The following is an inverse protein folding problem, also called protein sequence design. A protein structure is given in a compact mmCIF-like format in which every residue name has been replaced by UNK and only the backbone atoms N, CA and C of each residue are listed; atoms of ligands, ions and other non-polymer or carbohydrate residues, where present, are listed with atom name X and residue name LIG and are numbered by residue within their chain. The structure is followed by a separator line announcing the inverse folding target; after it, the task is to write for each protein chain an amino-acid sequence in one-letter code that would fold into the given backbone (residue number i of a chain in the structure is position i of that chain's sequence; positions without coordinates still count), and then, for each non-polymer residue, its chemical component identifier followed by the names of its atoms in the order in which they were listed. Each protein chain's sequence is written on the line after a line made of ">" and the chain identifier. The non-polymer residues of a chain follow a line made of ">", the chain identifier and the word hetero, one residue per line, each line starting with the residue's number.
data_IF_817287991567
#
_entry.id   IF_817287991567
#
_cell.length_a   1.000
_cell.length_b   1.000
_cell.length_c   1.000
_cell.angle_alpha   90.00
_cell.angle_beta   90.00
_cell.angle_gamma   90.00
#
_symmetry.space_group_name_H-M   'P 1'
#
loop_
_entity.id
_entity.type
_entity.pdbx_description
1 polymer ?
#
# COMPACT_ATOMS: atom_id res chain seq x y z
N UNK A 1 9.92 -30.22 -18.26
CA UNK A 1 9.11 -30.03 -17.10
C UNK A 1 9.59 -28.69 -15.93
N UNK A 2 8.59 -27.71 -15.98
CA UNK A 2 8.80 -26.39 -15.29
C UNK A 2 9.31 -27.27 -14.26
N UNK A 3 10.19 -26.25 -13.55
CA UNK A 3 11.04 -26.26 -12.36
C UNK A 3 9.91 -26.74 -11.21
N UNK A 4 10.28 -27.26 -10.44
CA UNK A 4 9.21 -27.39 -9.13
C UNK A 4 9.63 -25.83 -8.28
N UNK A 5 8.59 -25.27 -8.33
CA UNK A 5 8.38 -23.69 -7.73
C UNK A 5 8.18 -23.93 -6.85
N UNK A 6 9.22 -24.07 -5.58
CA UNK A 6 9.42 -24.43 -4.25
C UNK A 6 9.28 -23.51 -4.00
N UNK A 7 7.78 -23.07 -2.80
CA UNK A 7 8.04 -21.30 -1.79
C UNK A 7 9.25 -21.79 -1.03
N UNK A 8 10.15 -20.46 -0.87
CA UNK A 8 11.19 -20.25 0.11
C UNK A 8 10.64 -20.06 1.57
N UNK A 9 11.63 -21.19 1.96
CA UNK A 9 10.73 -20.93 3.81
C UNK A 9 11.50 -19.56 4.50
N UNK A 10 10.70 -19.04 5.23
CA UNK A 10 11.17 -17.83 6.33
C UNK A 10 12.73 -18.22 6.36
N UNK A 11 13.23 -19.17 7.07
CA UNK A 11 14.81 -19.22 7.15
C UNK A 11 15.72 -19.64 5.89
N UNK A 12 15.30 -19.70 4.85
CA UNK A 12 15.79 -19.50 3.34
C UNK A 12 15.89 -18.15 2.66
N UNK A 13 14.69 -17.08 2.92
CA UNK A 13 14.67 -15.79 2.48
C UNK A 13 15.55 -15.44 3.47
N UNK A 14 15.68 -15.54 4.97
CA UNK A 14 16.55 -14.95 5.97
C UNK A 14 18.15 -14.86 5.65
N UNK A 15 18.00 -16.10 5.29
CA UNK A 15 19.78 -16.98 4.77
C UNK A 15 20.14 -15.84 3.84
N UNK A 16 19.51 -15.98 2.53
CA UNK A 16 19.54 -14.96 1.63
C UNK A 16 19.95 -13.46 1.61
N UNK A 17 18.62 -12.83 2.28
CA UNK A 17 18.81 -11.47 3.01
C UNK A 17 20.24 -11.46 3.70
N UNK A 18 20.99 -12.07 4.82
CA UNK A 18 21.95 -12.20 5.42
C UNK A 18 23.40 -12.11 4.19
N UNK A 19 23.00 -12.80 3.74
CA UNK A 19 24.20 -12.84 2.25
C UNK A 19 24.51 -11.76 1.51
N UNK A 20 22.90 -10.94 1.18
CA UNK A 20 22.80 -9.83 0.61
C UNK A 20 23.64 -9.06 0.81
N UNK A 21 23.73 -9.04 2.33
CA UNK A 21 23.80 -7.83 2.98
C UNK A 21 25.36 -7.86 3.25
N UNK A 22 25.62 -8.80 3.16
CA UNK A 22 27.61 -9.33 3.47
C UNK A 22 28.20 -8.75 1.86
N UNK A 23 27.51 -9.32 0.71
CA UNK A 23 28.23 -9.41 -0.36
C UNK A 23 27.97 -8.30 -1.45
N UNK A 24 26.51 -7.77 -1.51
CA UNK A 24 26.03 -6.75 -2.52
C UNK A 24 25.92 -5.58 -1.97
N UNK A 25 25.48 -5.64 -0.52
CA UNK A 25 25.50 -4.30 0.04
C UNK A 25 26.50 -4.03 1.06
N UNK A 26 28.15 -4.54 0.55
CA UNK A 26 29.19 -4.49 1.41
C UNK A 26 28.96 -3.08 2.19
N UNK A 27 29.24 -2.40 3.37
CA UNK A 27 29.26 -1.43 4.06
C UNK A 27 27.87 -1.21 4.38
N UNK A 28 26.87 -1.69 3.81
CA UNK A 28 25.61 -1.19 4.87
C UNK A 28 25.42 -1.57 6.18
N UNK A 29 25.06 -0.26 6.96
CA UNK A 29 25.26 -0.86 8.80
C UNK A 29 24.59 -2.27 8.94
N UNK A 30 22.82 -2.09 8.52
CA UNK A 30 22.06 -2.86 9.03
C UNK A 30 20.95 -3.05 7.65
N UNK A 31 19.99 -3.93 7.75
CA UNK A 31 18.79 -4.29 6.99
C UNK A 31 17.69 -5.00 7.37
N UNK A 32 16.62 -4.74 6.97
CA UNK A 32 15.03 -5.37 7.54
C UNK A 32 14.71 -6.07 6.42
N UNK A 33 14.71 -7.81 6.79
CA UNK A 33 14.58 -8.20 5.53
C UNK A 33 12.62 -8.65 5.89
N UNK A 34 11.94 -8.56 5.06
CA UNK A 34 10.44 -8.39 5.28
C UNK A 34 9.53 -8.87 4.08
N UNK A 35 8.54 -8.97 4.06
CA UNK A 35 7.45 -9.46 2.69
C UNK A 35 6.99 -10.64 3.31
N UNK A 36 5.82 -11.10 2.22
CA UNK A 36 5.10 -12.40 2.74
C UNK A 36 5.75 -13.71 3.29
N UNK A 37 6.43 -13.67 2.48
CA UNK A 37 7.30 -14.59 3.28
C UNK A 37 8.15 -15.41 4.47
N UNK A 38 8.34 -14.33 5.42
CA UNK A 38 8.92 -13.75 6.44
C UNK A 38 7.52 -13.98 6.91
N UNK A 39 6.36 -13.44 6.65
CA UNK A 39 5.36 -13.73 7.46
C UNK A 39 4.43 -15.26 7.15
N UNK A 40 5.06 -15.88 6.70
CA UNK A 40 4.30 -17.40 6.11
C UNK A 40 3.41 -17.45 5.66
N UNK A 41 2.98 -16.23 4.95
CA UNK A 41 1.93 -15.82 3.48
C UNK A 41 2.27 -15.72 2.55
N UNK A 42 3.92 -15.98 2.02
CA UNK A 42 4.19 -16.53 1.09
C UNK A 42 3.58 -17.02 -0.09
N UNK A 43 3.40 -16.95 -1.43
CA UNK A 43 3.32 -17.64 -2.45
C UNK A 43 4.73 -17.92 -3.51
N UNK A 44 5.08 -18.76 -3.85
CA UNK A 44 6.03 -19.37 -4.74
C UNK A 44 6.39 -18.29 -6.11
N UNK A 45 5.60 -17.31 -5.88
CA UNK A 45 5.58 -15.92 -6.71
C UNK A 45 5.97 -14.69 -5.87
N UNK A 46 5.88 -14.82 -4.60
CA UNK A 46 6.73 -13.91 -3.46
C UNK A 46 8.02 -13.71 -3.72
N UNK A 47 8.21 -12.23 -3.60
CA UNK A 47 9.57 -11.73 -3.06
C UNK A 47 9.93 -11.76 -1.81
N UNK A 48 11.32 -11.64 -1.93
CA UNK A 48 12.14 -10.92 -0.54
C UNK A 48 11.84 -9.32 -0.27
N UNK A 49 10.82 -9.31 0.58
CA UNK A 49 11.80 -7.42 0.01
C UNK A 49 12.77 -6.98 1.44
N UNK A 50 13.72 -6.16 1.19
CA UNK A 50 15.14 -5.76 1.44
C UNK A 50 15.24 -4.58 2.06
N UNK A 51 14.89 -4.09 2.95
CA UNK A 51 15.29 -2.68 3.19
C UNK A 51 16.53 -2.52 3.90
N UNK A 52 17.32 -2.07 2.75
CA UNK A 52 18.71 -1.73 3.43
C UNK A 52 19.30 -0.23 3.37
N UNK A 53 20.18 0.17 4.93
CA UNK A 53 20.64 0.86 5.52
C UNK A 53 22.28 1.00 5.52
N UNK A 54 22.31 2.25 4.60
CA UNK A 54 23.95 2.79 4.47
C UNK A 54 23.85 4.00 5.76
N UNK A 55 25.36 4.17 6.47
CA UNK A 55 25.53 5.82 6.85
C UNK A 55 25.32 6.64 5.99
N UNK A 56 26.00 6.77 4.78
CA UNK A 56 25.73 7.95 3.79
C UNK A 56 25.95 6.84 2.48
N UNK A 57 24.79 7.41 0.98
CA UNK A 57 24.58 6.99 0.06
C UNK A 57 24.67 8.17 -0.84
N UNK A 58 25.08 7.95 -1.76
CA UNK A 58 25.32 9.24 -3.13
C UNK A 58 23.25 9.42 -3.32
N UNK A 59 22.99 8.36 -3.69
CA UNK A 59 21.17 8.52 -4.13
C UNK A 59 20.32 7.23 -3.17
N UNK A 60 19.65 7.05 -2.56
CA UNK A 60 18.36 6.06 -2.51
C UNK A 60 18.08 5.77 -4.23
N UNK A 61 17.19 4.45 -3.64
CA UNK A 61 17.09 3.36 -5.05
C UNK A 61 16.37 2.21 -4.37
N UNK A 62 15.09 1.70 -5.79
CA UNK A 62 14.59 0.84 -5.60
C UNK A 62 15.33 -0.07 -6.99
N UNK A 63 15.59 -1.16 -6.15
CA UNK A 63 16.08 -2.54 -7.06
C UNK A 63 15.47 -3.59 -6.90
N UNK A 64 15.46 -4.61 -8.17
CA UNK A 64 14.63 -6.16 -8.42
C UNK A 64 16.03 -6.73 -9.21
N UNK A 65 15.92 -8.06 -8.41
CA UNK A 65 16.92 -8.67 -8.69
C UNK A 65 16.30 -10.30 -8.87
N UNK A 66 17.67 -11.25 -9.08
CA UNK A 66 17.38 -12.71 -8.60
C UNK A 66 18.52 -12.61 -7.80
N UNK A 67 18.47 -13.57 -6.25
CA UNK A 67 19.02 -13.96 -5.49
C UNK A 67 19.14 -15.75 -5.60
N UNK A 68 19.57 -16.13 -6.14
CA UNK A 68 19.68 -17.88 -5.79
C UNK A 68 18.11 -18.27 -6.44
N UNK A 69 17.77 -18.09 -7.31
CA UNK A 69 16.40 -18.04 -8.06
C UNK A 69 15.51 -16.94 -7.58
N UNK A 70 15.66 -16.60 -6.39
CA UNK A 70 14.67 -15.76 -5.39
C UNK A 70 14.36 -14.66 -6.04
N UNK A 71 13.08 -13.79 -6.24
CA UNK A 71 12.84 -12.38 -6.54
C UNK A 71 13.15 -11.81 -5.33
N UNK A 72 13.79 -10.56 -5.31
CA UNK A 72 14.10 -9.63 -4.50
C UNK A 72 14.02 -8.60 -4.50
N UNK A 73 12.81 -7.70 -3.98
CA UNK A 73 12.94 -6.18 -4.25
C UNK A 73 13.94 -5.67 -3.01
N UNK A 74 15.08 -4.61 -3.11
CA UNK A 74 15.85 -3.91 -2.23
C UNK A 74 15.49 -2.43 -2.29
N UNK A 75 15.29 -2.00 -1.24
CA UNK A 75 14.94 -0.56 -0.80
C UNK A 75 16.38 0.00 -0.37
N UNK A 76 16.96 0.80 -0.51
CA UNK A 76 18.29 1.05 -0.39
C UNK A 76 18.50 2.52 -0.06
N UNK A 77 18.65 2.99 1.30
CA UNK A 77 18.96 4.10 1.58
C UNK A 77 19.99 4.58 2.62
N UNK A 78 20.05 5.80 2.83
CA UNK A 78 20.76 6.20 4.23
C UNK A 78 19.35 6.57 5.17
N UNK A 79 20.07 7.13 6.47
CA UNK A 79 18.98 7.35 7.26
C UNK A 79 18.12 8.74 6.42
N UNK A 80 18.44 9.57 6.16
CA UNK A 80 17.65 11.31 5.56
C UNK A 80 16.58 10.90 4.53
N UNK A 81 17.43 9.83 3.33
CA UNK A 81 16.34 9.32 2.01
C UNK A 81 15.72 8.61 2.96
N UNK A 82 16.03 7.71 3.62
CA UNK A 82 14.50 6.63 4.42
C UNK A 82 13.98 7.53 5.35
N UNK A 83 14.33 8.42 6.01
CA UNK A 83 13.26 9.24 6.85
C UNK A 83 12.13 9.86 5.77
N UNK A 84 12.51 10.53 4.76
CA UNK A 84 11.84 11.08 3.69
C UNK A 84 10.55 10.57 3.36
N UNK A 85 11.24 9.15 2.78
CA UNK A 85 10.03 7.88 2.17
C UNK A 85 9.07 7.57 2.79
N UNK A 86 9.65 7.26 4.49
CA UNK A 86 8.21 7.22 5.24
C UNK A 86 7.83 8.30 6.03
N UNK A 87 7.87 9.33 5.28
CA UNK A 87 6.76 10.79 5.43
C UNK A 87 6.36 10.58 4.74
N UNK A 88 6.81 10.33 3.35
CA UNK A 88 5.76 10.79 1.84
C UNK A 88 4.65 9.25 2.17
N UNK A 89 5.36 7.94 2.67
CA UNK A 89 4.74 6.90 2.73
C UNK A 89 3.62 7.04 4.21
N UNK A 90 3.81 7.60 4.80
CA UNK A 90 2.49 8.43 5.50
C UNK A 90 1.91 9.21 4.91
N UNK A 91 2.31 10.12 4.74
CA UNK A 91 1.49 11.33 4.51
C UNK A 91 0.19 10.89 3.00
N UNK A 92 0.74 9.62 2.29
CA UNK A 92 -0.17 8.99 1.14
C UNK A 92 -0.93 8.02 1.91
N UNK A 93 -0.65 8.07 3.21
CA UNK A 93 -1.72 6.65 3.65
C UNK A 93 -1.05 5.53 3.65
N UNK A 94 -0.24 5.01 2.68
CA UNK A 94 0.03 3.99 2.16
C UNK A 94 1.31 3.48 2.69
N UNK A 95 1.68 2.49 4.13
CA UNK A 95 2.65 2.53 4.84
C UNK A 95 3.65 1.98 4.43
N UNK A 96 4.11 1.30 3.44
CA UNK A 96 4.65 -0.14 3.19
C UNK A 96 5.73 -0.17 3.63
N UNK A 97 6.91 1.05 3.30
CA UNK A 97 8.21 0.72 3.80
C UNK A 97 8.06 0.79 5.27
N UNK A 98 7.27 1.65 5.93
CA UNK A 98 6.62 1.24 7.81
C UNK A 98 6.59 -0.18 8.17
N UNK A 99 5.81 -0.81 7.57
CA UNK A 99 5.50 -1.92 7.67
C UNK A 99 6.71 -2.76 7.28
N UNK A 100 7.69 -2.72 6.49
CA UNK A 100 8.72 -3.51 6.23
C UNK A 100 10.05 -3.42 7.16
N UNK A 101 9.86 -2.41 7.83
CA UNK A 101 11.00 -1.90 9.03
C UNK A 101 10.44 -2.59 10.25
N UNK A 102 9.06 -2.08 10.45
CA UNK A 102 8.27 -2.73 11.82
C UNK A 102 8.53 -3.79 12.01
N UNK A 103 8.09 -4.89 11.32
CA UNK A 103 7.67 -6.28 10.96
C UNK A 103 8.93 -6.97 10.49
N UNK A 104 9.85 -6.05 9.88
CA UNK A 104 10.77 -6.87 9.71
C UNK A 104 11.74 -7.70 10.50
N UNK A 105 12.63 -8.77 9.74
CA UNK A 105 13.72 -9.54 10.23
C UNK A 105 15.27 -8.67 10.11
N UNK A 106 15.44 -8.27 11.47
CA UNK A 106 16.61 -7.36 11.77
C UNK A 106 17.36 -8.32 11.09
N UNK A 107 18.78 -8.07 9.99
CA UNK A 107 20.11 -8.13 9.47
C UNK A 107 21.17 -7.57 9.49
N UNK A 108 22.20 -8.24 9.73
CA UNK A 108 23.12 -6.98 10.25
C UNK A 108 24.14 -7.35 11.56
N UNK A 109 24.60 -5.96 12.05
CA UNK A 109 25.42 -6.51 13.12
C UNK A 109 25.16 -4.82 13.77
N UNK A 110 25.00 -3.69 12.99
CA UNK A 110 24.34 -2.48 13.61
C UNK A 110 23.17 -2.28 14.42
N UNK A 111 22.86 -3.29 15.61
CA UNK A 111 21.58 -3.69 16.26
C UNK A 111 20.93 -2.95 17.12
N UNK A 112 21.25 -1.58 17.85
CA UNK A 112 20.96 -0.48 18.64
C UNK A 112 19.83 0.68 17.80
N UNK A 113 21.14 0.87 16.66
CA UNK A 113 20.40 1.68 15.62
C UNK A 113 19.30 1.36 14.62
N UNK A 114 18.96 0.01 14.22
CA UNK A 114 18.52 -0.61 13.99
C UNK A 114 17.20 -0.83 14.81
N UNK A 115 16.83 -1.15 16.06
CA UNK A 115 16.08 -1.29 16.65
C UNK A 115 15.55 -0.15 17.60
N UNK A 116 16.46 1.02 17.21
CA UNK A 116 15.77 2.39 17.77
C UNK A 116 15.00 2.77 16.67
N UNK A 117 15.31 2.40 15.32
CA UNK A 117 14.54 3.24 14.02
C UNK A 117 13.06 1.98 14.01
N UNK A 118 13.41 0.61 14.46
CA UNK A 118 12.20 -0.28 14.48
C UNK A 118 10.99 0.54 15.09
N UNK A 119 11.62 0.71 16.36
CA UNK A 119 10.61 0.64 17.39
C UNK A 119 9.71 2.16 17.32
N UNK A 120 10.93 3.55 16.44
CA UNK A 120 9.89 5.01 16.30
C UNK A 120 9.13 4.46 15.28
N UNK A 121 9.63 3.53 13.62
CA UNK A 121 7.96 3.36 12.79
C UNK A 121 7.30 2.26 13.45
N UNK A 122 7.83 1.54 14.00
CA UNK A 122 6.30 1.14 14.62
C UNK A 122 5.43 1.89 15.59
N UNK A 123 6.26 2.70 16.71
CA UNK A 123 4.96 3.78 17.12
C UNK A 123 4.33 4.80 15.94
N UNK A 124 5.11 5.03 15.26
CA UNK A 124 4.37 5.58 13.86
C UNK A 124 3.20 5.27 13.36
N UNK A 125 3.46 3.82 13.04
CA UNK A 125 2.30 2.82 12.32
C UNK A 125 0.95 2.76 13.26
N UNK A 126 1.12 2.44 14.67
CA UNK A 126 0.46 2.71 15.58
C UNK A 126 -0.43 3.88 15.88
N UNK A 127 0.33 5.01 15.44
CA UNK A 127 -0.49 6.27 15.67
C UNK A 127 -1.13 6.20 14.30
N UNK A 128 -1.33 5.83 13.01
CA UNK A 128 -2.06 5.56 12.37
C UNK A 128 -1.39 7.29 11.11
N UNK A 129 -2.44 6.83 10.09
CA UNK A 129 -2.13 7.84 8.71
C UNK A 129 -2.26 9.70 9.32
N UNK A 130 -1.83 10.60 8.66
CA UNK A 130 -2.43 11.90 8.72
C UNK A 130 -3.74 11.65 8.46
N UNK A 131 -4.50 12.68 8.95
CA UNK A 131 -6.09 12.64 8.80
C UNK A 131 -6.18 13.44 7.50
N UNK A 132 -7.16 13.06 6.55
CA UNK A 132 -7.06 13.53 4.99
C UNK A 132 -7.65 14.77 5.57
N UNK A 133 -6.91 15.61 5.05
CA UNK A 133 -6.98 17.56 4.74
C UNK A 133 -8.52 17.36 3.68
N UNK A 134 -9.12 18.76 3.77
CA UNK A 134 -10.63 18.94 3.71
C UNK A 134 -10.53 18.33 1.88
N UNK A 135 -9.30 19.46 1.27
CA UNK A 135 -8.95 19.22 -0.19
C UNK A 135 -8.82 17.79 -0.70
N UNK A 136 -8.13 16.85 0.12
CA UNK A 136 -8.23 15.41 -0.50
C UNK A 136 -9.20 14.64 0.14
N UNK A 137 -9.95 15.28 0.74
CA UNK A 137 -11.43 14.26 1.19
C UNK A 137 -12.38 14.73 0.00
N UNK A 138 -12.38 16.04 -0.53
CA UNK A 138 -13.30 16.42 -1.44
C UNK A 138 -12.84 16.14 -2.93
N UNK A 139 -11.48 16.49 -2.80
CA UNK A 139 -11.17 15.44 -4.24
C UNK A 139 -11.61 13.68 -4.63
N UNK A 140 -11.36 13.33 -3.41
CA UNK A 140 -11.67 11.51 -3.10
C UNK A 140 -13.37 11.83 -3.42
N UNK A 141 -14.17 12.26 -2.63
CA UNK A 141 -15.66 12.34 -2.86
C UNK A 141 -16.27 13.08 -4.25
N UNK A 142 -15.48 13.31 -4.64
CA UNK A 142 -15.62 14.36 -6.09
C UNK A 142 -15.36 12.84 -7.39
N UNK A 143 -14.09 12.43 -7.25
CA UNK A 143 -14.25 11.39 -8.10
C UNK A 143 -14.54 10.20 -7.95
N UNK A 144 -15.55 9.87 -6.99
CA UNK A 144 -16.23 8.74 -6.28
C UNK A 144 -17.76 9.35 -6.94
N UNK A 145 -17.91 10.26 -6.64
CA UNK A 145 -19.51 10.77 -7.41
C UNK A 145 -19.22 10.99 -8.94
N UNK A 146 -18.83 11.13 -9.44
CA UNK A 146 -18.04 11.50 -10.99
C UNK A 146 -18.77 9.89 -11.28
N UNK A 147 -17.51 8.97 -10.81
CA UNK A 147 -17.99 7.33 -11.10
C UNK A 147 -18.95 6.74 -11.03
N UNK A 148 -19.72 7.42 -9.97
CA UNK A 148 -21.56 6.85 -9.13
C UNK A 148 -22.16 7.67 -10.07
N UNK A 149 -21.96 8.54 -10.49
CA UNK A 149 -23.10 8.97 -11.72
C UNK A 149 -22.78 8.44 -12.87
N UNK A 150 -21.95 8.16 -13.12
CA UNK A 150 -21.55 7.75 -14.63
C UNK A 150 -21.94 6.02 -14.53
N UNK A 151 -22.14 5.27 -13.75
CA UNK A 151 -22.95 3.93 -13.21
C UNK A 151 -24.48 4.16 -13.27
N UNK A 152 -24.72 5.10 -12.65
CA UNK A 152 -26.28 5.22 -13.35
C UNK A 152 -26.75 5.84 -14.52
N UNK A 153 -25.77 6.10 -15.24
CA UNK A 153 -26.34 6.10 -16.68
C UNK A 153 -26.16 4.87 -17.14
N UNK A 154 -27.03 5.01 -18.91
CA UNK A 154 -26.39 3.65 -19.62
C UNK A 154 -25.71 3.49 -20.05
N UNK A 155 -24.79 2.23 -19.85
CA UNK A 155 -23.45 1.89 -20.43
C UNK A 155 -23.47 0.35 -20.71
N UNK A 156 -22.34 0.24 -21.52
CA UNK A 156 -22.21 -1.35 -21.95
C UNK A 156 -21.71 -1.94 -20.58
N UNK A 157 -21.60 -3.22 -20.05
CA UNK A 157 -21.16 -3.96 -19.41
C UNK A 157 -19.51 -4.03 -19.29
N UNK A 158 -18.80 -3.60 -20.65
CA UNK A 158 -17.44 -3.21 -20.58
C UNK A 158 -17.21 -1.95 -20.01
N UNK A 159 -18.26 -0.95 -20.45
CA UNK A 159 -17.40 0.42 -19.19
C UNK A 159 -18.12 0.45 -18.05
N UNK A 160 -18.71 -0.61 -17.50
CA UNK A 160 -19.48 -0.06 -16.20
C UNK A 160 -18.13 -1.74 -15.43
N UNK A 161 -17.44 -2.48 -16.13
CA UNK A 161 -15.96 -2.94 -15.23
C UNK A 161 -15.18 -1.82 -15.54
N UNK A 162 -15.05 -1.10 -16.61
CA UNK A 162 -13.47 -0.13 -16.57
C UNK A 162 -14.14 0.98 -15.35
N UNK A 163 -15.18 1.75 -15.30
CA UNK A 163 -15.76 1.95 -14.05
C UNK A 163 -15.48 1.55 -12.80
N UNK A 164 -16.00 0.72 -12.29
CA UNK A 164 -16.07 -0.40 -11.20
C UNK A 164 -14.27 -0.85 -10.88
N UNK A 165 -13.76 -0.69 -11.87
CA UNK A 165 -12.29 -0.70 -11.31
C UNK A 165 -11.34 0.14 -11.37
N UNK A 166 -11.90 1.32 -11.40
CA UNK A 166 -11.57 2.93 -10.68
C UNK A 166 -12.11 3.30 -9.38
N UNK A 167 -13.76 3.01 -9.58
CA UNK A 167 -14.15 3.25 -8.13
C UNK A 167 -13.76 2.57 -7.13
N UNK A 168 -13.39 1.04 -7.11
CA UNK A 168 -12.39 -0.20 -5.97
C UNK A 168 -11.70 0.82 -5.06
N UNK A 169 -10.17 1.46 -5.73
CA UNK A 169 -9.72 2.11 -4.87
C UNK A 169 -9.84 3.24 -4.28
N UNK A 170 -10.67 3.44 -4.87
CA UNK A 170 -11.10 5.44 -4.49
C UNK A 170 -12.18 5.18 -3.57
N UNK A 171 -13.18 4.32 -3.15
CA UNK A 171 -13.85 3.92 -1.99
C UNK A 171 -13.49 3.39 -1.18
N UNK A 172 -12.41 2.59 -1.31
CA UNK A 172 -11.91 1.60 -0.22
C UNK A 172 -10.79 3.00 0.60
N UNK A 173 -9.90 3.67 -0.46
CA UNK A 173 -9.29 4.97 0.35
C UNK A 173 -10.14 5.73 0.92
N UNK A 174 -11.66 6.25 0.63
CA UNK A 174 -12.16 6.89 1.05
C UNK A 174 -13.14 6.14 2.61
N UNK A 175 -13.08 5.09 2.33
CA UNK A 175 -13.07 4.25 3.77
C UNK A 175 -12.40 4.33 5.09
N UNK A 176 -11.03 3.90 4.22
CA UNK A 176 -10.36 3.22 5.20
C UNK A 176 -9.47 5.20 5.65
N UNK A 177 -9.03 5.78 4.77
CA UNK A 177 -8.20 7.21 5.37
C UNK A 177 -9.55 8.11 5.94
N UNK A 178 -10.17 8.19 5.15
CA UNK A 178 -11.88 8.74 5.83
C UNK A 178 -11.83 8.74 7.78
N UNK A 179 -11.77 7.50 7.92
CA UNK A 179 -11.70 7.08 9.27
C UNK A 179 -10.32 6.95 9.86
N UNK A 180 -9.73 7.59 9.03
CA UNK A 180 -8.41 7.76 10.13
C UNK A 180 -7.13 6.07 10.14
N UNK A 181 -7.75 5.09 9.09
CA UNK A 181 -6.99 4.15 8.84
C UNK A 181 -5.73 4.13 8.07
N UNK A 182 -4.77 2.79 8.06
CA UNK A 182 -3.77 2.94 6.71
C UNK A 182 -4.83 2.59 5.93
N UNK A 183 -4.32 3.15 4.40
CA UNK A 183 -4.91 2.44 3.44
C UNK A 183 -3.78 1.55 2.97
N UNK A 184 -3.98 0.77 1.72
CA UNK A 184 -3.17 -0.24 0.58
C UNK A 184 -3.92 -0.37 -0.25
N UNK A 185 -2.78 -1.18 -1.16
CA UNK A 185 -3.54 -1.19 -2.90
C UNK A 185 -3.92 -2.37 -2.92
N UNK A 186 -4.51 -3.27 -3.86
CA UNK A 186 -4.59 -4.62 -4.35
C UNK A 186 -5.14 -5.45 -3.17
N UNK A 187 -4.42 -6.76 -2.96
CA UNK A 187 -4.45 -7.85 -1.98
C UNK A 187 -4.70 -7.27 -0.89
N UNK A 188 -4.07 -5.64 -0.57
CA UNK A 188 -4.29 -5.70 0.89
C UNK A 188 -5.65 -4.71 1.43
N UNK A 189 -6.06 -4.72 0.09
CA UNK A 189 -7.64 -3.64 0.31
C UNK A 189 -8.43 -4.29 1.20
N UNK A 190 -9.13 -5.90 0.93
CA UNK A 190 -9.89 -7.11 1.75
C UNK A 190 -9.35 -6.97 2.76
N UNK A 191 -7.94 -7.22 3.45
CA UNK A 191 -7.35 -7.20 4.62
C UNK A 191 -7.64 -6.11 5.49
N UNK A 192 -7.67 -5.27 4.54
CA UNK A 192 -7.91 -3.49 5.73
C UNK A 192 -8.77 -3.13 5.82
N UNK A 193 -9.83 -3.54 4.66
CA UNK A 193 -11.35 -3.36 5.46
C UNK A 193 -11.45 -3.80 6.42
N UNK A 194 -11.08 -5.72 6.37
CA UNK A 194 -11.69 -6.45 7.38
C UNK A 194 -11.74 -6.58 8.47
N UNK A 195 -9.79 -5.65 8.86
CA UNK A 195 -8.83 -5.75 9.95
C UNK A 195 -10.39 -4.14 10.91
N UNK A 196 -10.31 -3.52 9.82
CA UNK A 196 -11.40 -2.04 10.54
C UNK A 196 -12.53 -2.41 11.05
N UNK A 197 -13.40 -3.07 9.65
CA UNK A 197 -14.71 -3.47 10.01
C UNK A 197 -15.08 -4.64 9.30
N UNK A 198 -15.21 -6.19 10.31
CA UNK A 198 -15.24 -6.81 9.06
C UNK A 198 -16.69 -7.09 8.23
N UNK A 199 -17.78 -6.50 8.59
CA UNK A 199 -19.03 -6.53 7.75
C UNK A 199 -18.84 -5.34 6.50
N UNK A 200 -17.85 -4.13 6.77
CA UNK A 200 -17.68 -4.01 6.05
C UNK A 200 -17.15 -4.36 4.75
N UNK A 201 -15.87 -4.80 5.02
CA UNK A 201 -15.27 -5.67 4.37
C UNK A 201 -15.80 -6.62 3.28
N UNK A 202 -16.64 -7.52 4.15
CA UNK A 202 -18.01 -8.65 3.50
C UNK A 202 -18.92 -7.59 2.51
N UNK A 203 -19.44 -6.38 2.96
CA UNK A 203 -19.86 -5.54 1.60
C UNK A 203 -19.37 -5.21 0.45
N UNK A 204 -17.80 -4.72 0.94
CA UNK A 204 -17.19 -4.07 -0.07
C UNK A 204 -16.74 -5.64 -1.09
N UNK A 205 -16.63 -6.71 -1.01
CA UNK A 205 -16.45 -7.70 -1.55
C UNK A 205 -17.47 -8.55 -2.31
N UNK A 206 -19.01 -8.57 -1.41
CA UNK A 206 -20.18 -8.84 -2.27
C UNK A 206 -20.48 -7.66 -3.26
N UNK A 207 -19.99 -6.58 -2.63
CA UNK A 207 -20.78 -5.45 -3.77
C UNK A 207 -19.93 -5.57 -5.41
N UNK A 208 -18.34 -5.52 -5.12
CA UNK A 208 -18.07 -5.55 -6.12
C UNK A 208 -17.49 -6.78 -7.09
N UNK A 209 -17.81 -8.28 -6.28
CA UNK A 209 -18.18 -9.24 -6.80
C UNK A 209 -19.26 -9.30 -7.68
N UNK A 210 -20.26 -8.50 -7.14
CA UNK A 210 -21.35 -8.64 -7.92
C UNK A 210 -21.50 -7.58 -9.62
N UNK A 211 -20.83 -6.59 -9.22
CA UNK A 211 -20.57 -5.76 -10.74
C UNK A 211 -19.03 -6.48 -11.35
N UNK A 212 -18.37 -7.22 -11.08
CA UNK A 212 -17.18 -7.42 -11.99
C UNK A 212 -18.02 -8.62 -12.58
N UNK A 213 -18.72 -9.79 -11.59
CA UNK A 213 -19.19 -10.99 -12.38
C UNK A 213 -20.43 -10.50 -13.72
N UNK A 214 -21.14 -10.06 -13.26
CA UNK A 214 -22.67 -9.51 -13.59
C UNK A 214 -22.84 -8.18 -14.40
N UNK A 215 -21.86 -7.10 -14.34
CA UNK A 215 -21.94 -5.80 -14.38
C UNK A 215 -23.15 -5.66 -13.65
N UNK A 216 -23.45 -6.04 -12.69
CA UNK A 216 -24.51 -5.45 -11.48
C UNK A 216 -24.13 -4.48 -10.62
N UNK A 217 -24.66 -3.32 -11.02
CA UNK A 217 -24.26 -1.82 -10.42
C UNK A 217 -24.61 -1.70 -9.18
N UNK A 218 -25.80 -1.99 -8.12
CA UNK A 218 -26.63 -1.75 -7.49
C UNK A 218 -26.59 -1.96 -6.12
N UNK A 219 -25.82 -3.19 -5.78
CA UNK A 219 -25.02 -3.04 -5.00
C UNK A 219 -23.76 -2.29 -4.28
N UNK A 220 -22.94 -1.68 -5.37
CA UNK A 220 -21.87 -0.93 -5.19
C UNK A 220 -22.15 0.72 -5.48
N UNK A 221 -23.44 0.78 -6.20
CA UNK A 221 -23.98 2.27 -5.71
C UNK A 221 -24.61 2.05 -4.45
N UNK A 222 -25.27 1.23 -3.91
CA UNK A 222 -25.73 1.34 -2.50
C UNK A 222 -24.58 1.74 -1.51
N UNK A 223 -23.77 0.72 -1.92
CA UNK A 223 -22.14 0.84 -0.77
C UNK A 223 -21.57 2.69 -0.87
N UNK A 224 -21.36 2.63 -2.19
CA UNK A 224 -20.53 4.27 -2.76
C UNK A 224 -21.64 5.48 -1.93
N UNK A 225 -22.69 5.41 -1.86
CA UNK A 225 -23.71 6.01 -1.33
C UNK A 225 -23.82 6.49 0.22
N UNK A 226 -23.61 4.98 0.74
CA UNK A 226 -23.54 4.76 2.32
C UNK A 226 -22.26 5.55 2.61
N UNK A 227 -21.05 4.74 2.16
CA UNK A 227 -19.74 5.67 2.30
C UNK A 227 -19.29 7.00 1.98
N UNK A 228 -20.35 7.42 0.99
CA UNK A 228 -19.53 9.20 1.21
C UNK A 228 -20.90 10.07 1.85
N UNK A 229 -22.19 9.33 2.38
CA UNK A 229 -23.07 9.54 3.48
C UNK A 229 -22.07 10.05 4.70
N UNK A 230 -21.54 9.33 5.19
CA UNK A 230 -20.26 9.24 6.00
C UNK A 230 -19.34 10.59 6.02
N UNK A 231 -18.78 10.71 4.97
CA UNK A 231 -18.01 11.82 5.12
C UNK A 231 -18.65 12.97 4.23
N UNK A 232 -20.03 13.39 4.35
CA UNK A 232 -20.56 15.10 3.81
C UNK A 232 -21.38 14.40 2.57
N UNK A 233 -21.44 13.19 2.24
CA UNK A 233 -21.94 13.13 0.84
C UNK A 233 -21.61 13.40 -0.37
N UNK A 234 -21.96 13.25 -1.18
CA UNK A 234 -21.58 13.36 -3.03
C UNK A 234 -21.00 14.80 -3.38
N UNK A 235 -20.23 15.26 -3.98
CA UNK A 235 -20.02 16.57 -4.11
C UNK A 235 -19.51 16.16 -5.61
N UNK A 236 -20.33 17.32 -6.33
CA UNK A 236 -19.87 17.66 -7.71
C UNK A 236 -20.26 19.31 -7.37
N UNK A 237 -21.27 20.12 -7.31
CA UNK A 237 -21.75 21.11 -7.11
C UNK A 237 -20.69 21.92 -5.90
N UNK A 238 -20.20 22.57 -6.70
CA UNK A 238 -18.91 23.34 -5.69
C UNK A 238 -17.58 22.82 -5.68
N UNK A 239 -17.37 21.87 -6.42
CA UNK A 239 -16.10 20.88 -6.58
C UNK A 239 -15.25 22.26 -7.39
N UNK A 240 -14.08 22.53 -6.68
CA UNK A 240 -13.36 23.74 -7.50
C UNK A 240 -11.59 23.55 -7.11
N UNK A 241 -11.30 23.28 -8.42
CA UNK A 241 -10.07 22.60 -8.55
C UNK A 241 -8.53 23.77 -9.08
N UNK A 242 -7.76 24.33 -8.51
CA UNK A 242 -6.93 25.39 -8.74
C UNK A 242 -5.57 24.57 -9.01
N UNK A 243 -5.30 24.92 -10.72
CA UNK A 243 -3.64 25.03 -11.42
C UNK A 243 -2.42 25.34 -10.19
N UNK A 244 -1.45 24.72 -10.14
CA UNK A 244 -0.54 25.08 -9.24
C UNK A 244 0.06 26.41 -9.57
N UNK A 245 0.59 27.68 -9.12
CA UNK A 245 0.81 28.87 -9.70
C UNK A 245 2.18 28.66 -10.45
N UNK A 246 3.45 27.69 -10.12
CA UNK A 246 4.15 27.71 -10.69
C UNK A 246 4.04 27.15 -12.63
N UNK A 247 2.55 27.07 -12.61
CA UNK A 247 2.71 26.20 -14.03
C UNK A 247 2.95 26.99 -15.31
N UNK A 248 2.97 28.01 -14.81
CA UNK A 248 3.31 29.33 -16.11
C UNK A 248 4.86 29.57 -15.92
N UNK A 249 5.79 29.11 -15.21
CA UNK A 249 7.55 29.71 -14.61
C UNK A 249 7.87 28.92 -15.65
#
# INVERSE_FOLDING_TARGET
>A
MPAKHVLPTPAQALAIAQSLLCTRYADAAFGFAAGSILRGEGTHLSDLDLVVVYERLPAARRESFLADGMPVEAFVHDPGTLAWFVDEDAARGRPSLLHMIAEGTLVGTATESARSLQGQVAARLQAGPPPLTQAQRDALRYEITDLVDDLCGERSAAEILAIGALLHPRLAELALRGRGHWYGSGKWVPRLLARMDPALGQRFDQAFAALFANADCAPVLALAQQELAVHGGRLFDGDCRIAPADWRA
#
